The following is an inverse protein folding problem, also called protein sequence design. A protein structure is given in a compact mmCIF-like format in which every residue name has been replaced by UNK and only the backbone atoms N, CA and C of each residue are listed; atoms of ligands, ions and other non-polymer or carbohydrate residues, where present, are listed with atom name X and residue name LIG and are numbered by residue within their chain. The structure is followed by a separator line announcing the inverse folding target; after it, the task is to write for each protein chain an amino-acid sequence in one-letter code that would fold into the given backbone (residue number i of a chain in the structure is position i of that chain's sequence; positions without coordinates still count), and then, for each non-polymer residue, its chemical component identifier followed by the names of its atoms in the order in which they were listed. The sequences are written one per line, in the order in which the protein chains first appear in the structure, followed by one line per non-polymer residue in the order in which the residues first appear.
data_IF_433235707492
#
_entry.id   IF_433235707492
#
_cell.length_a   1.000
_cell.length_b   1.000
_cell.length_c   1.000
_cell.angle_alpha   90.00
_cell.angle_beta   90.00
_cell.angle_gamma   90.00
#
_symmetry.space_group_name_H-M   'P 1'
#
loop_
_entity.id
_entity.type
_entity.pdbx_description
1 polymer ?
#
# COMPACT_ATOMS: atom_id res chain seq x y z
N UNK A 3 12.63 2.25 -13.48
CA UNK A 3 11.72 2.58 -14.61
C UNK A 3 10.28 2.48 -14.10
N UNK A 4 9.36 2.95 -14.92
CA UNK A 4 7.89 2.96 -14.63
C UNK A 4 7.47 2.44 -13.23
N UNK A 5 7.65 3.27 -12.23
CA UNK A 5 7.20 3.02 -10.82
C UNK A 5 5.90 2.19 -10.65
N UNK A 6 5.74 1.62 -9.48
CA UNK A 6 4.54 0.79 -9.17
C UNK A 6 3.75 1.15 -7.89
N UNK A 7 2.84 2.10 -8.04
CA UNK A 7 1.95 2.61 -6.95
C UNK A 7 2.17 2.00 -5.53
N UNK A 8 3.12 2.53 -4.79
CA UNK A 8 3.42 2.12 -3.37
C UNK A 8 2.17 2.16 -2.44
N UNK A 9 2.33 1.75 -1.19
CA UNK A 9 1.25 1.67 -0.17
C UNK A 9 0.20 2.78 -0.23
N UNK A 10 -0.97 2.40 0.19
CA UNK A 10 -2.14 3.32 0.21
C UNK A 10 -2.85 3.53 1.56
N UNK A 11 -2.16 3.15 2.61
CA UNK A 11 -2.61 3.25 4.05
C UNK A 11 -2.95 1.86 4.55
N UNK A 12 -4.01 1.36 3.97
CA UNK A 12 -4.52 0.01 4.29
C UNK A 12 -3.35 -0.97 4.15
N UNK A 13 -2.67 -0.81 3.05
CA UNK A 13 -1.48 -1.65 2.70
C UNK A 13 -0.59 -2.04 3.90
N UNK A 14 -0.29 -1.08 4.73
CA UNK A 14 0.57 -1.30 5.93
C UNK A 14 -0.10 -2.28 6.88
N UNK A 15 -1.23 -1.82 7.30
CA UNK A 15 -2.12 -2.56 8.24
C UNK A 15 -2.26 -4.00 7.80
N UNK A 16 -2.47 -4.11 6.52
CA UNK A 16 -2.65 -5.44 5.89
C UNK A 16 -1.51 -6.36 6.29
N UNK A 17 -0.35 -5.90 5.94
CA UNK A 17 0.91 -6.64 6.22
C UNK A 17 1.00 -7.09 7.68
N UNK A 18 0.92 -6.09 8.52
CA UNK A 18 0.98 -6.25 10.01
C UNK A 18 0.13 -7.38 10.58
N UNK A 19 -1.07 -7.47 10.07
CA UNK A 19 -2.03 -8.51 10.54
C UNK A 19 -2.15 -9.79 9.73
N UNK A 20 -2.05 -9.73 8.43
CA UNK A 20 -2.17 -10.95 7.56
C UNK A 20 -1.59 -12.23 8.23
N UNK A 21 -0.30 -12.30 8.47
CA UNK A 21 0.38 -13.50 9.06
C UNK A 21 -0.11 -13.85 10.47
N UNK A 22 -0.75 -12.90 11.11
CA UNK A 22 -1.27 -13.13 12.49
C UNK A 22 -2.62 -13.82 12.42
N UNK A 23 -3.53 -13.22 11.70
CA UNK A 23 -4.89 -13.82 11.56
C UNK A 23 -4.69 -15.17 10.89
N UNK A 24 -3.91 -15.18 9.84
CA UNK A 24 -3.59 -16.41 9.05
C UNK A 24 -2.97 -17.45 10.00
N UNK A 25 -2.28 -16.93 10.98
CA UNK A 25 -1.61 -17.79 12.01
C UNK A 25 -2.66 -18.67 12.70
N UNK A 26 -3.79 -18.05 12.87
CA UNK A 26 -5.00 -18.64 13.51
C UNK A 26 -5.92 -19.24 12.44
N UNK A 27 -5.75 -18.71 11.27
CA UNK A 27 -6.50 -19.07 10.03
C UNK A 27 -5.59 -19.74 8.97
N UNK A 28 -5.01 -20.89 9.26
CA UNK A 28 -4.30 -21.72 8.24
C UNK A 28 -5.33 -22.52 7.41
N UNK A 29 -6.43 -21.86 7.17
CA UNK A 29 -7.58 -22.39 6.39
C UNK A 29 -7.95 -21.34 5.33
N UNK A 30 -7.37 -20.17 5.48
CA UNK A 30 -7.62 -19.04 4.54
C UNK A 30 -6.42 -18.84 3.62
N UNK A 31 -6.64 -17.89 2.74
CA UNK A 31 -5.63 -17.49 1.73
C UNK A 31 -5.38 -16.01 1.95
N UNK A 32 -4.46 -15.46 1.19
CA UNK A 32 -4.11 -14.02 1.29
C UNK A 32 -5.08 -13.16 0.48
N UNK A 33 -6.20 -13.79 0.29
CA UNK A 33 -7.37 -13.25 -0.44
C UNK A 33 -8.56 -13.17 0.52
N UNK A 34 -8.58 -14.03 1.52
CA UNK A 34 -9.71 -14.03 2.50
C UNK A 34 -9.19 -13.45 3.82
N UNK A 35 -8.05 -13.91 4.25
CA UNK A 35 -7.47 -13.39 5.52
C UNK A 35 -7.24 -11.89 5.22
N UNK A 36 -7.02 -11.66 3.95
CA UNK A 36 -6.78 -10.29 3.43
C UNK A 36 -8.15 -9.61 3.34
N UNK A 37 -9.13 -10.33 2.86
CA UNK A 37 -10.52 -9.77 2.74
C UNK A 37 -10.91 -9.12 4.08
N UNK A 38 -10.68 -9.89 5.11
CA UNK A 38 -10.96 -9.48 6.51
C UNK A 38 -10.29 -8.14 6.74
N UNK A 39 -9.00 -8.08 6.50
CA UNK A 39 -8.25 -6.79 6.69
C UNK A 39 -9.02 -5.68 5.97
N UNK A 40 -9.26 -5.96 4.72
CA UNK A 40 -10.00 -5.05 3.78
C UNK A 40 -11.15 -4.32 4.47
N UNK A 41 -11.77 -5.06 5.35
CA UNK A 41 -12.92 -4.55 6.14
C UNK A 41 -12.42 -3.92 7.44
N UNK A 42 -11.77 -4.70 8.25
CA UNK A 42 -11.22 -4.21 9.56
C UNK A 42 -10.62 -2.79 9.52
N UNK A 43 -9.92 -2.52 8.45
CA UNK A 43 -9.25 -1.21 8.20
C UNK A 43 -10.19 0.00 8.28
N UNK A 44 -11.39 -0.24 7.87
CA UNK A 44 -12.44 0.80 7.86
C UNK A 44 -13.02 0.79 9.26
N UNK A 45 -12.95 -0.38 9.83
CA UNK A 45 -13.46 -0.63 11.19
C UNK A 45 -12.33 -0.49 12.24
N UNK A 46 -11.31 0.30 11.96
CA UNK A 46 -10.22 0.47 12.95
C UNK A 46 -10.58 1.78 13.67
N UNK A 47 -9.63 2.53 14.15
CA UNK A 47 -9.97 3.80 14.87
C UNK A 47 -9.64 5.14 14.24
N UNK A 48 -9.45 5.11 12.95
CA UNK A 48 -9.10 6.31 12.11
C UNK A 48 -8.23 7.38 12.81
N UNK A 49 -7.55 6.84 13.78
CA UNK A 49 -6.59 7.51 14.70
C UNK A 49 -5.34 6.63 14.56
N UNK A 50 -5.65 5.37 14.40
CA UNK A 50 -4.66 4.28 14.24
C UNK A 50 -4.32 4.12 12.76
N UNK A 51 -5.05 4.79 11.91
CA UNK A 51 -4.77 4.68 10.46
C UNK A 51 -3.69 5.71 10.20
N UNK A 52 -3.92 6.85 10.78
CA UNK A 52 -3.02 8.03 10.69
C UNK A 52 -1.54 7.68 10.44
N UNK A 53 -0.92 6.88 11.28
CA UNK A 53 0.49 6.45 11.07
C UNK A 53 0.69 5.82 9.68
N UNK A 54 -0.06 4.77 9.44
CA UNK A 54 0.00 4.04 8.14
C UNK A 54 -0.15 5.02 6.99
N UNK A 55 -1.13 5.88 7.12
CA UNK A 55 -1.38 6.89 6.07
C UNK A 55 -0.13 7.72 5.82
N UNK A 56 0.37 8.41 6.81
CA UNK A 56 1.61 9.24 6.60
C UNK A 56 2.67 8.46 5.80
N UNK A 57 2.79 7.20 6.11
CA UNK A 57 3.80 6.34 5.39
C UNK A 57 3.32 6.21 3.94
N UNK A 58 2.19 5.59 3.77
CA UNK A 58 1.57 5.39 2.42
C UNK A 58 1.73 6.63 1.54
N UNK A 59 1.43 7.77 2.12
CA UNK A 59 1.53 9.08 1.42
C UNK A 59 2.96 9.26 0.96
N UNK A 60 3.87 9.35 1.90
CA UNK A 60 5.33 9.52 1.55
C UNK A 60 5.71 8.62 0.35
N UNK A 61 5.38 7.37 0.51
CA UNK A 61 5.66 6.33 -0.53
C UNK A 61 5.01 6.65 -1.90
N UNK A 62 3.71 6.73 -1.98
CA UNK A 62 3.05 7.04 -3.29
C UNK A 62 3.56 8.37 -3.84
N UNK A 63 3.84 9.30 -2.97
CA UNK A 63 4.35 10.63 -3.40
C UNK A 63 5.60 10.37 -4.25
N UNK A 64 6.57 9.71 -3.65
CA UNK A 64 7.86 9.37 -4.34
C UNK A 64 7.52 8.88 -5.76
N UNK A 65 6.66 7.89 -5.77
CA UNK A 65 6.19 7.28 -7.05
C UNK A 65 5.75 8.37 -8.01
N UNK A 66 4.68 9.04 -7.70
CA UNK A 66 4.15 10.14 -8.56
C UNK A 66 5.21 11.04 -9.20
N UNK A 67 6.33 11.16 -8.54
CA UNK A 67 7.42 12.03 -9.07
C UNK A 67 8.34 11.28 -10.01
N UNK A 68 8.71 10.10 -9.60
CA UNK A 68 9.62 9.28 -10.44
C UNK A 68 8.86 8.70 -11.62
N UNK A 69 7.55 8.66 -11.48
CA UNK A 69 6.71 8.12 -12.57
C UNK A 69 6.55 9.27 -13.55
N UNK A 70 6.29 10.43 -12.99
CA UNK A 70 6.12 11.65 -13.82
C UNK A 70 7.48 11.94 -14.49
N UNK A 71 8.53 11.49 -13.84
CA UNK A 71 9.91 11.71 -14.37
C UNK A 71 10.27 10.65 -15.42
N UNK A 72 9.53 9.57 -15.41
CA UNK A 72 9.76 8.46 -16.38
C UNK A 72 8.65 8.47 -17.45
N UNK A 73 7.67 9.30 -17.24
CA UNK A 73 6.51 9.43 -18.18
C UNK A 73 6.76 10.65 -19.07
N UNK A 74 7.30 11.68 -18.47
CA UNK A 74 7.59 12.93 -19.21
C UNK A 74 9.08 12.96 -19.62
N UNK A 75 9.58 11.80 -19.98
CA UNK A 75 11.00 11.66 -20.42
C UNK A 75 11.03 11.19 -21.87
N UNK A 76 12.18 11.34 -22.48
CA UNK A 76 12.38 10.94 -23.90
C UNK A 76 11.63 11.95 -24.77
N UNK A 77 11.66 13.17 -24.29
CA UNK A 77 11.00 14.32 -24.96
C UNK A 77 11.98 15.44 -25.34
N UNK A 78 12.94 15.79 -24.50
CA UNK A 78 14.03 16.73 -24.89
C UNK A 78 14.62 16.29 -26.23
N UNK A 79 14.89 15.01 -26.28
CA UNK A 79 15.47 14.30 -27.47
C UNK A 79 16.96 14.44 -27.41
N UNK A 80 17.61 13.93 -26.40
CA UNK A 80 17.17 13.17 -25.16
C UNK A 80 18.38 12.29 -24.79
N UNK A 81 19.48 12.97 -24.56
CA UNK A 81 20.77 12.31 -24.18
C UNK A 81 21.25 12.74 -22.78
#
# INVERSE_FOLDING_TARGET
GSNAPKRPPSAFFLFCSEYRPKIKGEHPGLSIGDVAKKLGEMWNNTAADDKQPYEKKAAKLKEKYEKDIAAYRAKGKPDAA
#
